data_IF_246178658639
#
_entry.id   IF_246178658639
#
_cell.length_a   1.000
_cell.length_b   1.000
_cell.length_c   1.000
_cell.angle_alpha   90.00
_cell.angle_beta   90.00
_cell.angle_gamma   90.00
#
_symmetry.space_group_name_H-M   'P 1'
#
loop_
_entity.id
_entity.type
_entity.pdbx_description
1 polymer ?
#
# COMPACT_ATOMS: atom_id res chain seq x y z
C UNK A 1 8.39 4.24 9.96
N UNK A 2 8.97 3.05 10.09
CA UNK A 2 8.64 1.95 9.20
C UNK A 2 7.14 1.67 9.20
N UNK A 3 6.51 1.78 10.38
CA UNK A 3 5.06 1.63 10.51
C UNK A 3 4.32 2.62 9.61
N UNK A 4 4.74 3.87 9.69
CA UNK A 4 4.14 4.92 8.88
C UNK A 4 4.76 4.91 7.48
N UNK A 5 5.86 4.15 7.31
CA UNK A 5 6.49 3.98 6.00
C UNK A 5 5.71 3.01 5.13
N UNK A 6 5.30 1.86 5.73
CA UNK A 6 4.50 0.81 5.07
C UNK A 6 3.13 1.41 4.79
N UNK A 7 2.54 2.12 5.75
CA UNK A 7 1.23 2.71 5.54
C UNK A 7 1.20 3.40 4.17
N UNK A 8 2.31 4.07 3.86
CA UNK A 8 2.42 4.77 2.59
C UNK A 8 2.41 3.78 1.43
N UNK A 9 3.01 2.62 1.68
CA UNK A 9 3.08 1.58 0.66
C UNK A 9 1.76 0.81 0.58
N UNK A 10 1.18 0.50 1.75
CA UNK A 10 -0.13 -0.16 1.82
C UNK A 10 -1.18 0.62 1.03
N UNK A 11 -1.27 1.93 1.29
CA UNK A 11 -2.16 2.82 0.54
C UNK A 11 -1.76 2.86 -0.94
N UNK A 12 -0.47 2.67 -1.18
CA UNK A 12 0.04 2.67 -2.54
C UNK A 12 -0.12 1.27 -3.14
N UNK A 13 -0.41 0.32 -2.27
CA UNK A 13 -0.59 -1.06 -2.70
C UNK A 13 -2.09 -1.38 -2.77
N UNK A 14 -2.92 -0.50 -2.17
CA UNK A 14 -4.37 -0.64 -2.24
C UNK A 14 -4.83 -0.97 -3.67
N UNK A 15 -4.28 -0.19 -4.64
CA UNK A 15 -4.61 -0.41 -6.04
C UNK A 15 -3.90 -1.64 -6.58
N UNK A 16 -2.56 -1.65 -6.50
CA UNK A 16 -1.75 -2.81 -6.90
C UNK A 16 -2.50 -4.11 -6.62
N UNK A 17 -3.13 -4.21 -5.44
CA UNK A 17 -3.97 -5.35 -5.09
C UNK A 17 -5.31 -5.30 -5.83
N UNK A 18 -5.99 -4.14 -5.75
CA UNK A 18 -7.23 -3.92 -6.49
C UNK A 18 -7.09 -4.37 -7.95
N UNK A 19 -5.85 -4.44 -8.39
CA UNK A 19 -5.56 -4.87 -9.75
C UNK A 19 -5.74 -6.38 -9.88
N UNK A 20 -5.16 -7.18 -8.95
CA UNK A 20 -5.23 -8.64 -9.06
C UNK A 20 -6.55 -9.19 -8.46
#
# INVERSE_FOLDING_TARGET
>A
XFASAXLQGAAAAAPAAAQX
#
